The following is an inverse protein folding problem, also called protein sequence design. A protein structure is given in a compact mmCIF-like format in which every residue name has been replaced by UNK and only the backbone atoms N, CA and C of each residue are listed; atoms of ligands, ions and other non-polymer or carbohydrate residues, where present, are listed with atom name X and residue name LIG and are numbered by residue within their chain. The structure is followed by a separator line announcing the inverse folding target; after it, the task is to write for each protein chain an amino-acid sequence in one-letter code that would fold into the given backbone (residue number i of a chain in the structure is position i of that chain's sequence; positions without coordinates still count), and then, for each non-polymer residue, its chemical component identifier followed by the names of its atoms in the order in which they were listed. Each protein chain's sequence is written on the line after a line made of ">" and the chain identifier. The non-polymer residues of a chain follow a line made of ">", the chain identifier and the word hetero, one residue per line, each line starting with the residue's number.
data_IF_358449075856
#
_entry.id   IF_358449075856
#
_cell.length_a   1.000
_cell.length_b   1.000
_cell.length_c   1.000
_cell.angle_alpha   90.00
_cell.angle_beta   90.00
_cell.angle_gamma   90.00
#
_symmetry.space_group_name_H-M   'P 1'
#
loop_
_entity.id
_entity.type
_entity.pdbx_description
1 polymer ?
#
# COMPACT_ATOMS: atom_id res chain seq x y z
N UNK A 1 6.07 -21.79 9.23
CA UNK A 1 5.55 -20.83 9.93
C UNK A 1 6.87 -20.63 11.08
N UNK A 2 7.75 -19.68 10.95
CA UNK A 2 8.35 -19.45 12.22
C UNK A 2 8.02 -19.51 13.40
N UNK A 3 8.02 -20.06 14.42
CA UNK A 3 7.83 -19.36 15.96
C UNK A 3 8.77 -19.26 16.78
N UNK A 4 8.94 -18.31 17.18
CA UNK A 4 9.68 -17.71 18.10
C UNK A 4 9.59 -17.64 19.60
N UNK A 5 10.28 -18.47 20.41
CA UNK A 5 9.86 -18.56 22.14
C UNK A 5 10.79 -17.39 22.30
N UNK A 6 9.97 -16.22 22.92
CA UNK A 6 10.49 -15.18 24.05
C UNK A 6 9.81 -15.14 25.29
N UNK A 7 10.99 -15.57 26.45
CA UNK A 7 10.43 -15.94 28.17
C UNK A 7 11.25 -14.51 28.99
N UNK A 8 10.16 -14.18 29.64
CA UNK A 8 10.39 -13.04 30.37
C UNK A 8 9.47 -13.25 31.43
N UNK A 9 10.31 -13.33 32.82
CA UNK A 9 9.25 -13.45 33.95
C UNK A 9 8.60 -14.85 34.04
N UNK A 10 8.59 -15.95 34.33
CA UNK A 10 7.67 -16.90 34.23
C UNK A 10 6.52 -16.88 33.48
N UNK A 11 6.41 -16.32 32.18
CA UNK A 11 5.07 -16.32 31.29
C UNK A 11 5.74 -16.52 29.98
N UNK A 12 5.27 -17.60 29.28
CA UNK A 12 5.99 -17.96 27.58
C UNK A 12 4.29 -17.52 27.45
N UNK A 13 5.04 -16.58 26.62
CA UNK A 13 4.07 -16.26 25.61
C UNK A 13 5.01 -16.86 23.85
N UNK A 14 3.50 -17.17 23.57
CA UNK A 14 3.04 -17.97 22.19
C UNK A 14 2.94 -16.45 21.37
N UNK A 15 4.05 -15.92 20.66
CA UNK A 15 3.65 -14.73 19.99
C UNK A 15 3.78 -15.44 18.43
N UNK A 16 2.61 -15.66 18.30
CA UNK A 16 1.84 -15.63 16.86
C UNK A 16 2.39 -14.29 16.03
N UNK A 17 3.81 -14.40 15.72
CA UNK A 17 3.75 -13.11 14.46
C UNK A 17 3.04 -12.46 13.61
N UNK A 18 1.70 -11.92 14.42
CA UNK A 18 0.38 -11.22 13.82
C UNK A 18 0.52 -10.87 12.44
N UNK A 19 0.48 -11.31 11.30
CA UNK A 19 1.61 -10.88 10.04
C UNK A 19 0.89 -9.37 9.75
N UNK A 20 -0.69 -9.15 10.32
CA UNK A 20 -1.55 -7.99 9.92
C UNK A 20 -0.39 -6.56 11.18
N UNK A 21 -0.44 -7.04 12.30
CA UNK A 21 0.32 -6.22 12.93
C UNK A 21 1.72 -5.46 12.32
N UNK A 22 2.74 -6.42 12.27
CA UNK A 22 3.27 -6.39 10.91
C UNK A 22 3.35 -5.44 9.88
N UNK A 23 2.31 -5.77 8.68
CA UNK A 23 1.79 -4.75 7.66
C UNK A 23 1.35 -3.75 8.09
N UNK A 24 0.44 -3.35 9.48
CA UNK A 24 0.10 -1.90 9.76
C UNK A 24 1.17 -1.19 10.46
N UNK A 25 2.24 -1.93 11.08
CA UNK A 25 3.42 -0.93 11.31
C UNK A 25 4.03 -0.39 10.26
N UNK A 26 4.31 -1.10 9.18
CA UNK A 26 4.83 -1.48 7.54
C UNK A 26 4.57 -0.11 7.28
N UNK A 27 2.97 0.04 6.87
CA UNK A 27 2.13 0.74 5.88
C UNK A 27 2.62 2.21 6.73
N UNK A 28 2.40 2.29 8.41
CA UNK A 28 2.64 3.51 8.93
C UNK A 28 3.44 4.01 8.50
N UNK A 29 5.00 3.69 8.58
CA UNK A 29 6.03 4.22 8.30
C UNK A 29 6.11 4.92 6.65
N UNK A 30 5.42 3.84 5.76
CA UNK A 30 5.44 4.27 4.59
C UNK A 30 4.88 5.28 4.44
N UNK A 31 3.45 5.16 5.06
CA UNK A 31 2.38 6.93 4.65
C UNK A 31 3.39 8.02 5.34
N UNK A 32 4.00 7.51 6.45
CA UNK A 32 5.18 8.88 6.86
C UNK A 32 5.74 9.35 6.06
N UNK A 33 6.75 8.46 5.32
CA UNK A 33 7.78 8.80 4.52
C UNK A 33 7.31 9.42 2.88
N UNK A 34 5.84 8.94 2.87
CA UNK A 34 5.37 9.56 1.48
C UNK A 34 4.86 10.99 1.57
N UNK A 35 4.53 11.57 2.79
CA UNK A 35 3.74 13.01 3.44
C UNK A 35 4.81 13.43 3.62
N UNK A 36 6.33 12.77 3.53
CA UNK A 36 7.84 14.12 3.75
C UNK A 36 7.82 14.42 2.31
N UNK A 37 7.29 13.49 0.95
CA UNK A 37 7.68 14.15 -0.19
C UNK A 37 6.83 15.41 -0.95
N UNK A 38 7.60 16.08 -1.61
CA UNK A 38 7.32 17.25 -2.29
C UNK A 38 5.93 17.31 -2.86
N UNK A 39 5.73 16.22 -3.62
CA UNK A 39 4.53 16.44 -4.21
C UNK A 39 3.51 15.09 -4.45
N UNK A 40 2.41 15.10 -4.85
CA UNK A 40 1.28 14.13 -4.48
C UNK A 40 1.71 12.97 -5.84
N UNK A 41 2.20 13.07 -6.98
CA UNK A 41 3.04 12.33 -8.03
C UNK A 41 4.44 11.09 -6.95
N UNK A 42 5.30 12.14 -6.38
CA UNK A 42 6.21 11.45 -5.25
C UNK A 42 6.39 11.09 -4.67
N UNK A 43 5.15 11.27 -3.78
CA UNK A 43 4.00 11.02 -2.51
C UNK A 43 3.88 9.44 -3.05
N UNK A 44 2.90 9.44 -3.86
CA UNK A 44 2.28 8.42 -4.58
C UNK A 44 3.16 7.26 -4.94
N UNK A 45 4.03 7.28 -5.63
CA UNK A 45 5.01 6.61 -6.03
C UNK A 45 6.00 6.14 -5.15
N UNK A 46 6.60 6.97 -4.10
CA UNK A 46 7.30 5.99 -2.43
C UNK A 46 6.10 5.39 -1.91
N UNK A 47 5.02 5.10 -1.97
CA UNK A 47 3.89 4.78 -1.24
C UNK A 47 3.63 3.27 -2.21
N UNK A 48 3.52 3.46 -3.49
CA UNK A 48 3.53 2.35 -3.95
C UNK A 48 4.97 1.05 -4.34
N UNK A 49 6.26 2.13 -4.29
CA UNK A 49 7.43 1.26 -4.13
C UNK A 49 7.26 0.43 -2.43
N UNK A 50 6.96 1.13 -1.72
CA UNK A 50 6.98 0.39 -0.66
C UNK A 50 5.79 -0.27 0.12
N UNK A 51 4.30 -0.84 -1.03
CA UNK A 51 3.81 -1.75 -0.96
C UNK A 51 4.56 -2.76 -1.85
N UNK A 52 4.97 -2.53 -2.92
CA UNK A 52 5.41 -3.71 -4.21
C UNK A 52 6.96 -4.08 -3.46
N UNK A 53 7.26 -3.40 -2.86
CA UNK A 53 8.63 -4.19 -2.04
C UNK A 53 7.66 -5.04 -0.81
N UNK A 54 6.84 -4.79 -0.52
CA UNK A 54 6.68 -6.00 0.62
C UNK A 54 5.68 -6.53 0.17
N UNK A 55 4.69 -6.68 -1.29
CA UNK A 55 4.39 -7.76 -1.92
C UNK A 55 5.15 -8.22 -3.39
N UNK A 56 6.20 -8.85 -3.31
CA UNK A 56 7.60 -9.28 -3.98
C UNK A 56 7.05 -9.56 -5.36
N UNK A 57 7.18 -8.78 -6.50
CA UNK A 57 6.56 -8.87 -7.82
C UNK A 57 5.63 -8.47 -8.24
N UNK A 58 4.74 -7.62 -7.26
CA UNK A 58 3.13 -6.94 -7.51
C UNK A 58 3.80 -5.41 -7.62
N UNK A 59 2.53 -4.89 -8.45
CA UNK A 59 2.78 -3.77 -9.12
C UNK A 59 1.67 -2.66 -8.89
N UNK A 60 1.67 -1.71 -8.14
CA UNK A 60 0.68 -0.88 -8.06
C UNK A 60 1.20 0.58 -8.12
N UNK A 61 -0.33 0.88 -8.86
CA UNK A 61 -0.51 2.42 -9.65
C UNK A 61 -1.41 3.12 -10.00
N UNK A 62 -1.15 4.17 -10.01
CA UNK A 62 -2.66 5.37 -9.52
C UNK A 62 -2.34 6.13 -11.07
N UNK A 63 -3.93 6.31 -11.49
CA UNK A 63 -4.09 7.25 -12.90
C UNK A 63 -5.18 7.96 -12.06
N UNK A 64 -5.54 9.40 -12.86
CA UNK A 64 -6.09 10.50 -12.38
C UNK A 64 -7.05 10.85 -13.67
N UNK A 65 -8.62 10.30 -13.73
CA UNK A 65 -9.83 10.65 -14.74
C UNK A 65 -9.53 12.26 -15.19
N UNK A 66 -9.89 12.25 -16.10
CA UNK A 66 -10.31 13.91 -16.56
C UNK A 66 -11.30 13.76 -17.73
N UNK A 67 -12.69 13.54 -17.59
CA UNK A 67 -13.70 13.06 -17.97
C UNK A 67 -13.60 11.68 -19.07
N UNK A 68 -13.41 11.39 -19.73
CA UNK A 68 -13.07 10.04 -20.43
C UNK A 68 -11.93 9.66 -20.69
N UNK A 69 -11.13 10.47 -20.16
CA UNK A 69 -8.58 10.63 -20.56
C UNK A 69 -8.77 9.98 -19.02
N UNK A 70 -7.80 9.13 -18.84
CA UNK A 70 -7.42 8.39 -18.21
C UNK A 70 -5.76 9.13 -17.90
N UNK A 71 -5.11 9.50 -16.95
CA UNK A 71 -3.38 9.92 -17.29
C UNK A 71 -3.05 9.12 -16.14
N UNK A 72 -2.02 8.34 -16.06
CA UNK A 72 -0.91 7.77 -15.50
C UNK A 72 -0.36 8.91 -14.74
N UNK A 73 -0.28 8.69 -13.19
CA UNK A 73 0.54 9.58 -12.49
C UNK A 73 1.54 8.86 -11.11
N UNK A 74 1.47 7.66 -11.11
CA UNK A 74 2.21 7.56 -10.63
C UNK A 74 2.09 5.46 -9.79
N UNK A 75 3.53 5.20 -9.88
CA UNK A 75 3.14 3.62 -9.75
C UNK A 75 4.99 3.07 -10.10
N UNK A 76 4.84 1.74 -9.02
CA UNK A 76 6.00 0.76 -8.75
C UNK A 76 5.68 -0.82 -8.86
N UNK A 77 6.68 -1.16 -9.20
CA UNK A 77 6.32 -2.95 -9.84
C UNK A 77 6.56 -3.01 -10.91
N UNK A 78 6.53 -5.03 -11.19
CA UNK A 78 6.65 -5.40 -12.83
C UNK A 78 5.18 -5.27 -13.30
N UNK A 79 5.37 -4.86 -14.47
CA UNK A 79 3.65 -4.80 -15.44
C UNK A 79 3.90 -6.83 -15.47
N UNK A 80 3.21 -7.13 -15.21
CA UNK A 80 2.90 -8.78 -15.56
C UNK A 80 1.38 -9.24 -16.36
N UNK A 81 0.82 -9.64 -16.93
CA UNK A 81 0.28 -10.61 -17.42
C UNK A 81 -1.42 -10.91 -16.31
N UNK A 82 -0.72 -10.61 -15.18
CA UNK A 82 -1.71 -10.84 -14.07
C UNK A 82 -3.02 -9.94 -14.06
N UNK A 83 -3.91 -10.73 -13.32
CA UNK A 83 -5.19 -9.73 -13.07
C UNK A 83 -5.05 -8.76 -12.38
N UNK A 84 -5.55 -7.31 -12.85
CA UNK A 84 -5.76 -5.96 -12.03
C UNK A 84 -7.27 -5.92 -11.52
N UNK A 85 -6.73 -5.35 -10.24
CA UNK A 85 -7.88 -5.38 -9.02
C UNK A 85 -7.94 -3.50 -9.22
N UNK A 86 -8.99 -2.76 -9.33
CA UNK A 86 -9.40 -1.71 -8.88
C UNK A 86 -9.86 -1.07 -7.90
N UNK A 87 -9.27 -0.09 -7.20
CA UNK A 87 -9.99 0.62 -5.76
C UNK A 87 -10.30 2.26 -6.38
N UNK A 88 -11.74 2.77 -6.68
CA UNK A 88 -11.85 4.17 -7.12
C UNK A 88 -11.55 5.18 -5.39
N UNK A 89 -10.77 6.35 -5.77
CA UNK A 89 -10.10 6.90 -4.67
C UNK A 89 -11.04 8.66 -4.85
N UNK A 90 -10.74 9.36 -4.07
CA UNK A 90 -10.71 10.92 -4.00
C UNK A 90 -10.03 11.30 -5.14
N UNK A 91 -11.37 12.60 -5.50
CA UNK A 91 -10.32 13.41 -6.73
C UNK A 91 -10.47 13.23 -8.19
N UNK A 92 -11.37 12.28 -8.15
CA UNK A 92 -11.02 11.40 -9.78
C UNK A 92 -9.70 10.47 -9.73
N UNK A 93 -8.97 9.88 -8.72
CA UNK A 93 -8.13 9.11 -8.66
C UNK A 93 -8.46 7.96 -8.96
N UNK A 94 -7.67 6.67 -9.45
CA UNK A 94 -7.85 5.15 -9.18
C UNK A 94 -6.55 4.64 -9.05
N UNK A 95 -6.72 3.52 -8.14
CA UNK A 95 -5.52 2.85 -7.67
C UNK A 95 -5.87 1.13 -8.51
N UNK A 96 -4.77 0.72 -8.91
CA UNK A 96 -4.97 -0.55 -9.20
C UNK A 96 -3.83 -1.27 -9.06
N UNK A 97 -4.03 -2.36 -8.63
CA UNK A 97 -3.68 -3.50 -7.76
C UNK A 97 -3.27 -4.79 -8.74
N UNK A 98 -2.14 -4.74 -9.32
CA UNK A 98 -1.57 -5.88 -10.37
C UNK A 98 -1.17 -7.41 -9.84
N UNK A 99 -1.91 -8.11 -9.72
CA UNK A 99 -1.30 -9.98 -9.30
C UNK A 99 -1.23 -9.93 -7.73
N UNK A 100 -1.69 -9.28 -7.22
CA UNK A 100 -2.23 -9.11 -5.64
C UNK A 100 -3.35 -9.96 -5.55
N UNK A 101 -2.71 -10.83 -4.65
CA UNK A 101 -3.99 -12.19 -3.64
C UNK A 101 -3.89 -11.41 -2.27
N UNK A 102 -4.62 -10.65 -1.65
CA UNK A 102 -4.75 -10.62 -0.56
C UNK A 102 -5.02 -11.39 0.40
N UNK A 103 -4.19 -11.46 1.03
CA UNK A 103 -4.37 -12.33 1.93
C UNK A 103 -5.77 -12.03 3.50
N UNK A 104 -5.79 -11.13 3.04
CA UNK A 104 -6.64 -10.38 4.39
C UNK A 104 -7.46 -8.94 3.26
N UNK A 105 -8.49 -8.87 3.46
CA UNK A 105 -9.36 -7.38 2.75
C UNK A 105 -8.80 -6.54 3.79
N UNK A 106 -8.76 -6.57 5.04
CA UNK A 106 -8.22 -5.25 5.73
C UNK A 106 -7.15 -4.26 5.29
N UNK A 107 -5.99 -5.53 4.64
CA UNK A 107 -4.68 -4.72 4.01
C UNK A 107 -5.07 -3.83 2.97
N UNK A 108 -6.46 -4.06 1.67
CA UNK A 108 -6.14 -4.09 1.29
C UNK A 108 -6.91 -2.52 1.42
N UNK A 109 -7.84 -2.53 2.42
CA UNK A 109 -8.62 -1.63 2.38
C UNK A 109 -7.62 -0.36 3.45
N UNK A 110 -6.90 -0.85 3.90
CA UNK A 110 -5.60 0.03 4.66
C UNK A 110 -4.95 0.83 3.46
N UNK A 111 -4.63 0.06 2.52
CA UNK A 111 -3.82 0.92 1.46
C UNK A 111 -4.52 2.30 1.10
N UNK A 112 -5.97 1.72 0.48
CA UNK A 112 -7.03 2.82 -0.56
C UNK A 112 -6.97 3.52 0.69
N UNK A 113 -7.05 3.24 2.02
CA UNK A 113 -7.35 4.44 3.10
C UNK A 113 -6.44 5.45 3.15
N UNK A 114 -4.83 4.89 2.92
CA UNK A 114 -3.43 6.00 3.30
C UNK A 114 -3.46 6.92 1.86
N UNK A 115 -3.93 6.35 0.71
CA UNK A 115 -3.94 6.25 -0.40
C UNK A 115 -4.69 7.68 -0.77
N UNK A 116 -5.87 7.54 -0.07
CA UNK A 116 -6.83 8.93 -0.20
C UNK A 116 -6.31 10.26 0.79
N UNK A 117 -5.81 9.29 1.84
CA UNK A 117 -4.96 10.51 2.66
C UNK A 117 -3.76 10.99 1.97
N UNK A 118 -2.62 10.46 1.25
CA UNK A 118 -2.24 11.40 0.36
C UNK A 118 -2.40 12.07 -0.50
N UNK A 119 -3.76 11.79 -1.44
CA UNK A 119 -4.20 12.64 -2.07
C UNK A 119 -4.82 13.88 -1.75
N UNK A 120 -5.51 13.94 -0.99
CA UNK A 120 -6.24 14.95 0.21
C UNK A 120 -5.73 16.17 0.43
N UNK A 121 -4.24 15.38 1.23
CA UNK A 121 -3.28 16.51 1.58
C UNK A 121 -2.33 17.05 0.79
N UNK A 122 -2.38 16.51 -0.09
CA UNK A 122 -0.75 17.13 -1.33
C UNK A 122 -1.68 17.34 -2.47
N UNK A 123 -3.04 17.20 -3.06
CA UNK A 123 -3.14 17.39 -4.18
C UNK A 123 -4.53 18.49 -4.37
N UNK A 124 -4.25 19.45 -2.95
CA UNK A 124 -5.21 20.68 -3.17
C UNK A 124 -4.78 22.03 -3.91
#
# INVERSE_FOLDING_TARGET
>A
MYKSIIQDNNKTYIEESNSYISFKRYIKKSLQKALECEDTKQALYSFSEAISKYYENKQVYYTKKYGKREEYKAGYGEDTFTPVEKGDLTLGYSLFFQGFIFKNNCEKQLIISCSIVIINLMDI
#
